data_IF_637241672911
#
_entry.id   IF_637241672911
#
_cell.length_a   1.000
_cell.length_b   1.000
_cell.length_c   1.000
_cell.angle_alpha   90.00
_cell.angle_beta   90.00
_cell.angle_gamma   90.00
#
_symmetry.space_group_name_H-M   'P 1'
#
loop_
_entity.id
_entity.type
_entity.pdbx_description
1 polymer ?
#
# COMPACT_ATOMS: atom_id res chain seq x y z
N UNK A 1 -0.66 10.19 24.97
CA UNK A 1 0.73 9.51 25.59
C UNK A 1 1.11 8.58 24.60
N UNK A 2 2.00 9.29 23.92
CA UNK A 2 3.02 8.47 23.05
C UNK A 2 3.74 7.11 23.90
N UNK A 3 3.28 6.01 24.05
CA UNK A 3 3.88 4.72 24.97
C UNK A 3 5.16 4.78 24.30
N UNK A 4 5.98 5.10 25.68
CA UNK A 4 7.73 4.80 25.35
C UNK A 4 7.73 3.01 25.64
N UNK A 5 8.55 2.62 24.18
CA UNK A 5 8.14 1.14 24.12
C UNK A 5 10.14 0.82 24.25
N UNK A 6 10.90 1.66 24.64
CA UNK A 6 12.31 1.93 25.31
C UNK A 6 12.41 1.42 26.75
N UNK A 7 12.58 -0.17 26.27
CA UNK A 7 13.17 -1.37 28.16
C UNK A 7 14.60 -0.92 28.17
N UNK A 8 15.17 0.23 27.07
CA UNK A 8 16.65 0.19 27.05
C UNK A 8 17.32 1.17 28.15
N UNK A 9 17.94 0.98 29.08
CA UNK A 9 18.82 1.69 30.47
C UNK A 9 19.96 2.74 29.61
N UNK A 10 20.55 1.88 28.66
CA UNK A 10 22.44 2.82 28.84
C UNK A 10 22.02 2.77 27.13
N UNK A 11 21.15 3.71 26.92
CA UNK A 11 21.25 3.55 25.13
C UNK A 11 22.28 4.46 24.30
N UNK A 12 22.30 5.40 25.41
CA UNK A 12 23.42 7.22 24.75
C UNK A 12 24.82 6.12 24.90
N UNK A 13 25.24 5.00 25.94
CA UNK A 13 26.75 4.44 25.62
C UNK A 13 26.75 3.33 24.71
N UNK A 14 25.55 2.34 24.60
CA UNK A 14 25.38 1.64 23.31
C UNK A 14 25.61 2.02 22.14
N UNK A 15 24.82 3.95 22.00
CA UNK A 15 25.06 4.48 21.31
C UNK A 15 26.27 4.69 20.24
N UNK A 16 27.36 5.33 21.69
CA UNK A 16 28.61 6.09 21.04
C UNK A 16 28.96 4.82 20.46
N UNK A 17 29.46 3.67 21.62
CA UNK A 17 30.00 2.11 21.16
C UNK A 17 29.61 1.78 19.79
N UNK A 18 28.82 1.61 19.98
CA UNK A 18 28.21 1.52 17.97
C UNK A 18 28.75 2.12 17.00
N UNK A 19 29.01 3.14 17.38
CA UNK A 19 28.96 4.12 16.20
C UNK A 19 30.66 4.43 16.17
N UNK A 20 31.26 4.03 17.28
CA UNK A 20 32.90 4.19 17.30
C UNK A 20 33.04 3.31 16.94
N UNK A 21 32.70 1.73 16.45
CA UNK A 21 33.75 0.59 16.55
C UNK A 21 32.79 -0.05 15.50
N UNK A 22 31.23 -0.15 15.12
CA UNK A 22 31.43 -1.46 14.31
C UNK A 22 30.21 -0.84 13.52
N UNK A 23 29.31 0.38 13.84
CA UNK A 23 28.50 0.85 12.81
C UNK A 23 28.90 2.18 12.19
N UNK A 24 29.00 1.97 10.45
CA UNK A 24 28.59 3.10 9.89
C UNK A 24 27.75 3.50 9.24
N UNK A 25 27.07 4.28 9.66
CA UNK A 25 25.86 5.15 9.35
C UNK A 25 26.27 6.07 8.70
N UNK A 26 25.53 6.74 7.15
CA UNK A 26 25.59 7.90 6.79
C UNK A 26 23.57 7.89 6.17
N UNK A 27 23.45 9.29 6.33
CA UNK A 27 21.78 9.79 6.14
C UNK A 27 22.19 10.07 4.36
N UNK A 28 20.86 9.55 3.89
CA UNK A 28 20.94 9.50 2.53
C UNK A 28 21.02 11.49 1.72
N UNK A 29 20.87 12.39 2.90
CA UNK A 29 21.16 13.44 2.53
C UNK A 29 22.57 14.21 2.39
N UNK A 30 23.25 13.31 3.47
CA UNK A 30 24.65 13.80 2.75
C UNK A 30 25.37 12.62 2.13
N UNK A 31 24.68 12.09 1.20
CA UNK A 31 25.11 11.10 0.26
C UNK A 31 24.76 11.30 -1.47
N UNK A 32 22.96 11.95 -1.14
CA UNK A 32 22.48 12.43 -2.26
C UNK A 32 22.12 13.83 -2.99
N UNK A 33 23.30 14.59 -3.05
CA UNK A 33 22.40 16.19 -3.31
C UNK A 33 21.78 16.08 -4.41
N UNK A 34 21.99 15.03 -5.36
CA UNK A 34 21.12 15.44 -6.60
C UNK A 34 19.67 14.98 -6.75
N UNK A 35 18.75 14.26 -5.64
CA UNK A 35 17.57 14.25 -5.60
C UNK A 35 16.37 15.20 -5.31
N UNK A 36 15.35 15.19 -5.66
CA UNK A 36 14.62 16.09 -5.41
C UNK A 36 13.89 15.72 -4.21
N UNK A 37 13.48 16.99 -3.06
CA UNK A 37 13.05 16.27 -1.92
C UNK A 37 11.58 15.44 -1.60
N UNK A 38 11.62 14.72 -0.92
CA UNK A 38 10.88 13.56 -0.80
C UNK A 38 9.14 14.06 -0.49
N UNK A 39 8.20 14.18 -1.16
CA UNK A 39 7.30 14.78 -0.50
C UNK A 39 6.24 13.45 -0.03
N UNK A 40 5.48 13.78 1.07
CA UNK A 40 4.63 12.46 1.86
C UNK A 40 3.03 13.30 2.08
N UNK A 41 2.40 12.13 1.47
CA UNK A 41 0.44 12.82 1.49
C UNK A 41 -0.44 11.52 1.75
N UNK A 42 -1.13 12.01 3.10
CA UNK A 42 -1.71 11.18 3.49
C UNK A 42 -3.16 11.29 3.13
N UNK A 43 -3.84 9.85 2.40
CA UNK A 43 -4.63 10.11 1.66
C UNK A 43 -6.00 9.52 3.17
N UNK A 44 -6.83 10.06 3.35
CA UNK A 44 -8.13 9.88 3.85
C UNK A 44 -9.17 8.93 3.07
N UNK A 45 -9.41 8.12 2.96
CA UNK A 45 -10.30 7.46 2.48
C UNK A 45 -11.35 6.64 3.31
N UNK A 46 -13.08 7.18 2.99
CA UNK A 46 -14.06 6.33 3.70
C UNK A 46 -14.39 5.78 2.99
N UNK A 47 -14.89 4.55 4.24
CA UNK A 47 -14.82 2.96 3.95
C UNK A 47 -16.56 2.50 4.35
N UNK A 48 -17.17 2.60 3.06
CA UNK A 48 -18.25 2.00 3.47
C UNK A 48 -18.36 0.50 4.38
N UNK A 49 -19.69 0.71 4.91
CA UNK A 49 -19.73 -0.70 5.12
C UNK A 49 -20.11 -2.02 4.53
N UNK A 50 -20.21 -1.69 2.87
CA UNK A 50 -20.73 -2.92 1.95
C UNK A 50 -19.49 -3.41 1.70
N UNK A 51 -18.06 -2.58 1.82
CA UNK A 51 -16.79 -3.16 1.27
C UNK A 51 -16.24 -3.51 2.29
N UNK A 52 -16.68 -3.24 3.82
CA UNK A 52 -16.17 -4.43 4.87
C UNK A 52 -16.84 -5.49 4.58
N UNK A 53 -17.83 -6.03 4.37
CA UNK A 53 -18.66 -7.34 4.06
C UNK A 53 -17.98 -7.94 2.50
N UNK A 54 -17.35 -7.21 2.09
CA UNK A 54 -17.01 -7.41 0.79
C UNK A 54 -15.63 -7.93 1.00
N UNK A 55 -15.06 -7.46 1.79
CA UNK A 55 -13.70 -7.89 1.94
C UNK A 55 -13.72 -8.62 3.20
N UNK A 56 -14.54 -9.22 3.87
CA UNK A 56 -14.45 -10.46 4.64
C UNK A 56 -15.09 -11.54 3.45
N UNK A 57 -15.94 -11.77 2.99
CA UNK A 57 -16.34 -12.49 1.45
C UNK A 57 -15.37 -13.15 0.78
N UNK A 58 -14.56 -11.90 0.61
CA UNK A 58 -13.46 -11.93 -0.40
C UNK A 58 -12.20 -13.06 -0.12
N UNK A 59 -12.41 -13.22 1.46
CA UNK A 59 -11.29 -14.28 2.00
C UNK A 59 -11.84 -15.48 2.64
N UNK A 60 -13.12 -15.69 2.22
CA UNK A 60 -14.05 -16.62 2.78
C UNK A 60 -14.47 -17.11 3.91
N UNK A 61 -14.44 -16.20 4.91
CA UNK A 61 -14.99 -15.93 6.39
C UNK A 61 -16.23 -15.98 6.70
N UNK A 62 -17.00 -15.41 5.36
CA UNK A 62 -18.67 -15.76 5.75
C UNK A 62 -18.85 -16.71 4.65
N UNK A 63 -19.40 -17.75 5.28
CA UNK A 63 -20.81 -18.68 4.80
C UNK A 63 -21.84 -17.79 4.72
N UNK A 64 -22.46 -17.51 3.78
CA UNK A 64 -23.85 -16.80 3.31
C UNK A 64 -24.80 -17.43 4.42
N UNK A 65 -24.80 -16.17 5.18
CA UNK A 65 -26.34 -15.71 6.18
C UNK A 65 -26.73 -14.35 5.65
N UNK A 66 -27.69 -14.67 4.52
CA UNK A 66 -28.35 -13.28 3.64
C UNK A 66 -29.46 -12.87 4.42
N UNK A 67 -29.26 -12.21 5.77
CA UNK A 67 -30.46 -11.10 6.21
C UNK A 67 -30.25 -9.93 6.40
N UNK A 68 -30.28 -9.00 5.47
CA UNK A 68 -31.29 -7.67 5.81
C UNK A 68 -30.54 -6.76 6.91
N UNK A 69 -29.94 -5.71 6.40
CA UNK A 69 -30.64 -4.30 6.38
C UNK A 69 -29.91 -3.37 5.63
N UNK A 70 -30.49 -2.48 4.72
CA UNK A 70 -29.63 -1.29 3.91
C UNK A 70 -29.86 0.04 4.88
N UNK A 71 -29.29 1.12 4.08
CA UNK A 71 -28.68 2.25 4.70
C UNK A 71 -28.50 2.59 6.32
N UNK A 72 -27.31 2.69 6.57
CA UNK A 72 -26.48 3.76 7.48
C UNK A 72 -25.12 4.13 7.56
N UNK A 73 -25.00 5.15 7.06
CA UNK A 73 -23.94 5.16 7.25
C UNK A 73 -23.73 6.08 8.70
N UNK A 74 -22.90 5.03 9.07
CA UNK A 74 -21.89 5.37 10.61
C UNK A 74 -20.83 5.72 11.07
N UNK A 75 -20.53 6.94 11.35
CA UNK A 75 -19.60 7.48 11.88
C UNK A 75 -18.43 6.40 12.87
N UNK A 76 -17.05 6.23 11.94
CA UNK A 76 -16.43 5.29 12.74
C UNK A 76 -15.97 4.75 14.27
N UNK A 77 -16.82 5.33 15.20
CA UNK A 77 -16.78 5.33 16.67
C UNK A 77 -17.37 4.18 17.05
N UNK A 78 -18.27 3.05 16.68
CA UNK A 78 -19.32 2.51 17.39
C UNK A 78 -18.90 1.33 16.46
N UNK A 79 -17.94 0.71 15.62
CA UNK A 79 -17.47 -0.09 15.17
C UNK A 79 -16.81 -1.11 16.83
N UNK A 80 -16.68 -0.77 17.63
CA UNK A 80 -15.98 -1.36 19.08
C UNK A 80 -16.87 -2.92 19.81
N UNK A 81 -17.88 -2.84 19.37
CA UNK A 81 -18.88 -3.76 20.45
C UNK A 81 -19.31 -5.09 20.08
N UNK A 82 -19.19 -5.19 18.29
CA UNK A 82 -20.02 -6.19 18.12
C UNK A 82 -19.29 -6.81 17.10
N UNK A 83 -18.54 -6.18 16.43
CA UNK A 83 -17.89 -6.63 14.98
C UNK A 83 -16.45 -7.20 14.72
N UNK A 84 -16.10 -8.36 14.89
CA UNK A 84 -14.93 -9.00 14.69
C UNK A 84 -13.98 -7.97 14.52
N UNK A 85 -12.73 -7.18 15.08
CA UNK A 85 -11.63 -6.63 14.36
C UNK A 85 -11.36 -7.39 13.15
N UNK A 86 -11.66 -6.40 12.07
CA UNK A 86 -11.09 -7.17 10.88
C UNK A 86 -9.73 -7.00 10.75
N UNK A 87 -8.95 -8.04 10.39
CA UNK A 87 -7.59 -8.58 9.71
C UNK A 87 -7.25 -7.69 8.88
N UNK A 88 -5.86 -7.25 8.99
CA UNK A 88 -5.41 -6.08 7.76
C UNK A 88 -5.55 -6.99 6.57
N UNK A 89 -5.65 -8.06 6.04
CA UNK A 89 -6.21 -8.14 4.64
C UNK A 89 -7.52 -8.02 4.83
N UNK A 90 -8.82 -8.19 5.14
CA UNK A 90 -10.11 -7.63 5.10
C UNK A 90 -9.96 -6.42 4.85
N UNK A 91 -9.55 -5.45 5.73
CA UNK A 91 -9.03 -3.93 5.50
C UNK A 91 -8.33 -3.54 4.18
N UNK A 92 -7.17 -4.07 4.05
CA UNK A 92 -6.70 -4.13 2.67
C UNK A 92 -7.65 -4.18 1.20
N UNK A 93 -8.47 -5.08 1.41
CA UNK A 93 -9.23 -5.00 0.60
C UNK A 93 -10.64 -4.35 0.43
N UNK A 94 -11.31 -4.19 1.38
CA UNK A 94 -12.28 -3.07 1.57
C UNK A 94 -11.67 -1.85 1.28
N UNK A 95 -10.67 -1.42 1.55
CA UNK A 95 -9.52 -0.28 0.89
C UNK A 95 -9.84 0.34 -0.68
N UNK A 96 -10.14 -0.83 -1.25
CA UNK A 96 -9.87 -0.84 -2.88
C UNK A 96 -10.78 0.14 -3.40
N UNK A 97 -11.95 0.16 -2.77
CA UNK A 97 -12.84 0.71 -2.99
C UNK A 97 -12.66 2.20 -2.96
N UNK A 98 -12.57 2.86 -2.39
CA UNK A 98 -11.90 4.20 -1.76
C UNK A 98 -10.63 4.42 -3.01
N UNK A 99 -10.07 3.50 -3.37
CA UNK A 99 -8.45 3.48 -3.81
C UNK A 99 -8.75 3.53 -5.54
N UNK A 100 -10.04 2.62 -5.85
CA UNK A 100 -10.37 3.17 -7.03
C UNK A 100 -11.14 4.30 -7.44
N UNK A 101 -11.61 5.16 -6.72
CA UNK A 101 -12.09 6.13 -6.99
C UNK A 101 -11.27 7.31 -6.99
N UNK A 102 -10.14 6.99 -6.03
CA UNK A 102 -8.96 7.97 -5.79
C UNK A 102 -8.32 7.86 -6.90
N UNK A 103 -7.65 6.66 -7.33
CA UNK A 103 -7.38 6.15 -8.75
C UNK A 103 -7.73 7.29 -10.22
N UNK A 104 -8.60 7.03 -10.06
CA UNK A 104 -9.84 7.45 -11.23
C UNK A 104 -9.17 8.83 -11.54
N UNK A 105 -9.30 9.50 -10.19
CA UNK A 105 -8.97 11.37 -10.50
C UNK A 105 -7.29 11.33 -10.45
N UNK A 106 -6.63 10.57 -10.60
CA UNK A 106 -5.41 10.52 -10.09
C UNK A 106 -4.83 11.24 -11.96
N UNK A 107 -3.85 12.37 -11.86
CA UNK A 107 -3.34 12.83 -13.12
C UNK A 107 -2.95 11.38 -14.11
N UNK A 108 -2.24 10.18 -13.55
CA UNK A 108 -1.67 9.29 -14.26
C UNK A 108 -2.87 8.95 -15.25
N UNK A 109 -4.36 8.48 -14.78
CA UNK A 109 -5.59 7.81 -15.82
C UNK A 109 -6.33 8.99 -16.21
N UNK A 110 -6.18 10.30 -15.87
CA UNK A 110 -6.56 11.33 -16.30
C UNK A 110 -6.08 12.00 -17.86
N UNK A 111 -5.31 10.87 -18.26
CA UNK A 111 -4.39 11.02 -19.79
C UNK A 111 -3.67 12.50 -19.90
N UNK A 112 -2.70 12.94 -18.68
CA UNK A 112 -2.50 14.34 -18.60
C UNK A 112 -0.68 14.14 -19.37
N UNK A 113 -0.48 14.88 -20.29
CA UNK A 113 0.71 14.62 -20.89
C UNK A 113 2.02 14.67 -20.41
N UNK A 114 1.60 14.86 -18.81
CA UNK A 114 2.76 14.85 -17.83
C UNK A 114 2.47 13.67 -16.34
N UNK A 115 2.07 12.65 -16.87
CA UNK A 115 1.66 12.03 -15.77
C UNK A 115 3.57 10.81 -15.52
N UNK A 116 3.84 11.43 -14.67
CA UNK A 116 5.10 10.05 -13.93
C UNK A 116 4.56 9.09 -13.74
N UNK A 117 5.82 8.33 -13.79
CA UNK A 117 5.51 6.76 -13.15
C UNK A 117 5.07 6.53 -11.87
N UNK A 118 3.57 5.56 -11.24
CA UNK A 118 3.71 5.62 -10.36
C UNK A 118 4.25 4.05 -9.86
N UNK A 119 4.31 3.84 -8.41
CA UNK A 119 4.81 3.03 -7.57
C UNK A 119 3.82 2.81 -6.65
N UNK A 120 2.82 1.32 -6.56
CA UNK A 120 1.93 1.15 -5.70
C UNK A 120 2.82 -0.14 -4.67
N UNK A 121 2.42 0.17 -3.09
CA UNK A 121 3.31 -0.91 -2.23
C UNK A 121 1.36 -1.47 -1.94
N UNK A 122 1.75 -2.77 -1.69
CA UNK A 122 0.66 -2.94 -1.25
C UNK A 122 1.10 -4.69 -0.01
N UNK A 123 0.76 -5.21 0.91
CA UNK A 123 0.87 -6.28 1.56
C UNK A 123 0.39 -7.67 1.03
N UNK A 124 -0.76 -7.63 0.63
CA UNK A 124 -1.40 -9.14 0.22
C UNK A 124 -1.85 -8.74 -0.82
N UNK A 125 -1.60 -9.94 -1.40
CA UNK A 125 -1.89 -10.88 -2.84
C UNK A 125 -3.35 -10.44 -3.43
N UNK A 126 -4.39 -10.53 -2.72
CA UNK A 126 -5.76 -10.12 -2.67
C UNK A 126 -5.47 -8.84 -2.72
N UNK A 127 -5.15 -8.00 -2.49
CA UNK A 127 -4.90 -6.20 -2.89
C UNK A 127 -4.15 -6.01 -4.13
N UNK A 128 -2.84 -6.82 -4.42
CA UNK A 128 -2.86 -6.75 -5.54
C UNK A 128 -3.40 -7.14 -6.52
N UNK A 129 -4.03 -8.16 -6.71
CA UNK A 129 -5.19 -8.83 -7.43
C UNK A 129 -5.64 -7.49 -8.09
N UNK A 130 -6.79 -7.29 -6.89
CA UNK A 130 -7.42 -6.28 -6.82
C UNK A 130 -7.15 -4.80 -7.23
N UNK A 131 -5.95 -4.35 -7.21
CA UNK A 131 -5.34 -2.98 -7.77
C UNK A 131 -5.18 -3.39 -9.11
N UNK A 132 -4.72 -4.68 -9.71
CA UNK A 132 -4.56 -5.11 -11.19
C UNK A 132 -5.57 -5.14 -11.91
N UNK A 133 -6.46 -5.39 -11.22
CA UNK A 133 -7.63 -5.50 -11.80
C UNK A 133 -8.50 -3.80 -12.59
N UNK A 134 -8.26 -3.45 -11.46
CA UNK A 134 -8.60 -1.64 -11.74
C UNK A 134 -7.92 -1.07 -12.89
N UNK A 135 -6.16 -1.40 -12.76
CA UNK A 135 -5.89 -1.18 -13.88
C UNK A 135 -5.95 -1.66 -15.06
N UNK A 136 -5.66 -3.22 -15.09
CA UNK A 136 -6.64 -3.14 -16.71
C UNK A 136 -7.60 -3.03 -16.96
N UNK A 137 -8.57 -2.85 -15.90
CA UNK A 137 -10.21 -2.09 -16.90
C UNK A 137 -9.81 -0.79 -17.16
N UNK A 138 -9.06 0.26 -16.53
CA UNK A 138 -8.78 1.63 -17.23
C UNK A 138 -7.81 1.30 -18.76
N UNK A 139 -7.35 0.22 -19.06
CA UNK A 139 -6.38 0.31 -20.07
C UNK A 139 -4.74 0.38 -19.73
N UNK A 140 -4.74 0.68 -18.24
CA UNK A 140 -3.12 1.08 -18.36
C UNK A 140 -2.13 0.11 -18.40
N UNK A 141 -1.22 0.01 -18.82
CA UNK A 141 0.00 -0.95 -18.57
C UNK A 141 0.80 -0.82 -17.55
N UNK A 142 0.88 -2.02 -17.28
CA UNK A 142 1.99 -2.08 -15.40
C UNK A 142 2.61 -3.58 -15.58
N UNK A 143 3.55 -3.21 -14.67
CA UNK A 143 4.35 -4.15 -14.20
C UNK A 143 4.04 -4.98 -12.61
N UNK A 144 4.12 -6.03 -13.11
CA UNK A 144 3.82 -6.38 -11.04
C UNK A 144 5.34 -7.37 -10.70
N UNK A 145 5.23 -7.15 -9.54
CA UNK A 145 6.50 -7.71 -8.64
C UNK A 145 5.74 -8.13 -7.44
N UNK A 146 5.56 -9.46 -7.48
CA UNK A 146 5.45 -9.85 -5.76
C UNK A 146 6.32 -11.07 -5.48
N UNK A 147 5.98 -12.15 -3.70
CA UNK A 147 6.88 -13.22 -4.05
C UNK A 147 6.87 -13.63 -4.47
N UNK A 148 5.41 -14.36 -5.25
CA UNK A 148 5.64 -15.63 -6.20
C UNK A 148 6.86 -15.31 -7.62
N UNK A 149 7.36 -13.81 -7.79
CA UNK A 149 7.84 -13.81 -8.87
C UNK A 149 9.25 -14.53 -9.00
N UNK A 150 9.66 -14.98 -9.66
CA UNK A 150 11.08 -15.61 -9.92
C UNK A 150 12.47 -14.69 -10.42
N UNK A 151 13.43 -14.77 -9.74
CA UNK A 151 14.46 -13.40 -9.93
C UNK A 151 14.87 -12.85 -11.28
N UNK A 152 14.72 -14.04 -12.09
CA UNK A 152 15.51 -13.80 -13.44
C UNK A 152 14.13 -12.30 -13.90
N UNK A 153 12.95 -12.85 -13.73
CA UNK A 153 11.98 -12.26 -14.17
C UNK A 153 11.95 -11.03 -13.43
N UNK A 154 12.03 -10.76 -12.12
CA UNK A 154 12.28 -9.53 -11.45
C UNK A 154 13.05 -8.52 -12.28
N UNK A 155 14.01 -9.12 -12.49
CA UNK A 155 15.17 -8.23 -13.24
C UNK A 155 14.74 -7.51 -13.97
N UNK A 156 13.82 -8.33 -15.00
CA UNK A 156 13.56 -8.07 -16.85
C UNK A 156 12.13 -7.15 -16.68
N UNK A 157 11.55 -7.55 -15.71
CA UNK A 157 10.49 -6.61 -14.70
C UNK A 157 10.79 -4.89 -14.74
N UNK A 158 11.81 -4.95 -14.21
CA UNK A 158 12.56 -3.77 -13.78
C UNK A 158 13.00 -2.86 -14.55
N UNK A 159 13.82 -3.62 -15.55
CA UNK A 159 14.56 -3.05 -16.74
C UNK A 159 13.15 -2.25 -17.60
N UNK A 160 11.96 -3.11 -17.78
CA UNK A 160 10.75 -2.66 -18.50
C UNK A 160 10.25 -1.53 -18.30
N UNK A 161 10.43 -1.60 -16.79
CA UNK A 161 9.83 -0.24 -16.14
C UNK A 161 10.33 0.97 -16.38
N UNK A 162 11.95 0.86 -16.48
CA UNK A 162 12.66 1.48 -16.19
C UNK A 162 12.97 2.54 -18.09
N UNK A 163 13.03 1.25 -19.33
CA UNK A 163 13.13 1.61 -20.24
C UNK A 163 12.28 2.34 -20.95
N UNK A 164 10.80 1.91 -20.48
CA UNK A 164 9.82 2.98 -21.22
C UNK A 164 9.65 4.36 -20.86
N UNK A 165 8.97 4.85 -21.97
CA UNK A 165 8.71 6.23 -21.53
C UNK A 165 7.15 6.36 -21.30
N UNK A 166 6.11 5.74 -21.94
CA UNK A 166 4.67 5.69 -22.05
C UNK A 166 4.18 4.33 -21.16
N UNK A 167 4.71 3.10 -20.90
CA UNK A 167 3.90 2.01 -20.97
C UNK A 167 4.30 1.54 -19.52
N UNK A 168 5.20 1.87 -18.34
CA UNK A 168 4.81 1.37 -17.24
C UNK A 168 4.47 2.25 -15.59
N UNK A 169 2.97 2.79 -15.59
CA UNK A 169 2.68 3.33 -14.74
C UNK A 169 2.61 3.24 -13.53
N UNK A 170 2.89 2.10 -13.45
CA UNK A 170 1.99 0.99 -11.90
C UNK A 170 3.53 0.14 -11.22
N UNK A 171 4.35 0.04 -10.75
CA UNK A 171 4.91 -0.94 -10.11
C UNK A 171 4.43 -1.33 -8.52
N UNK A 172 3.88 -2.84 -8.72
CA UNK A 172 3.32 -3.60 -7.52
C UNK A 172 4.31 -4.53 -6.62
N UNK A 173 4.87 -3.77 -5.35
CA UNK A 173 5.37 -4.96 -5.11
C UNK A 173 5.19 -4.39 -3.58
N UNK A 174 5.17 -6.01 -3.43
CA UNK A 174 5.02 -6.38 -1.91
C UNK A 174 6.61 -6.39 -1.29
N UNK A 175 6.24 -6.24 0.12
CA UNK A 175 7.79 -6.30 1.15
C UNK A 175 7.53 -6.94 2.24
N UNK A 176 8.46 -7.96 3.02
CA UNK A 176 8.43 -8.59 3.65
C UNK A 176 8.86 -7.57 4.97
#
# INVERSE_FOLDING_TARGET
MLQDYSKGVHLEELNVLLKQTVMIRRLKEYVMLQLPPKRWQIIRLLIKRSNIVAGKTAIGVLSIDATERESQDIALENLDETDGKLSYQELGIAKLSGFREWLALHPIVAGSENASKMIIFAHYHKVLDGVQDLVCEKGISFVRIDGNTLARDRQSAVVSFRSSPEATNLWVSFFI
#
